data_IF_388094951019
#
_entry.id   IF_388094951019
#
_cell.length_a   1.000
_cell.length_b   1.000
_cell.length_c   1.000
_cell.angle_alpha   90.00
_cell.angle_beta   90.00
_cell.angle_gamma   90.00
#
_symmetry.space_group_name_H-M   'P 1'
#
loop_
_entity.id
_entity.type
_entity.pdbx_description
1 polymer ?
#
# COMPACT_ATOMS: atom_id res chain seq x y z
N UNK A 1 35.25 -31.16 4.46
CA UNK A 1 35.18 -29.76 5.13
C UNK A 1 34.75 -28.60 4.66
N UNK A 2 33.02 -28.41 4.73
CA UNK A 2 32.39 -27.58 4.23
C UNK A 2 32.57 -26.00 4.67
N UNK A 3 33.50 -25.24 3.97
CA UNK A 3 33.53 -24.26 4.54
C UNK A 3 32.39 -23.23 4.75
N UNK A 4 31.96 -22.90 6.05
CA UNK A 4 31.03 -22.23 6.52
C UNK A 4 31.04 -20.86 5.97
N UNK A 5 29.33 -20.49 5.66
CA UNK A 5 29.82 -19.11 4.87
C UNK A 5 29.97 -17.88 5.99
N UNK A 6 30.49 -17.10 4.95
CA UNK A 6 31.28 -15.47 5.68
C UNK A 6 30.09 -15.35 6.35
N UNK A 7 29.95 -13.79 7.08
CA UNK A 7 29.50 -13.23 7.61
C UNK A 7 28.32 -12.45 6.84
N UNK A 8 29.15 -12.06 5.74
CA UNK A 8 28.53 -10.90 4.53
C UNK A 8 27.90 -11.74 3.93
N UNK A 9 28.23 -12.69 3.20
CA UNK A 9 27.23 -13.88 2.84
C UNK A 9 25.87 -14.38 3.57
N UNK A 10 26.40 -14.51 5.21
CA UNK A 10 24.68 -15.33 5.84
C UNK A 10 24.28 -13.70 6.10
N UNK A 11 24.38 -12.48 6.37
CA UNK A 11 23.74 -11.06 6.20
C UNK A 11 23.01 -11.29 4.87
N UNK A 12 23.92 -11.11 3.56
CA UNK A 12 23.06 -10.80 2.30
C UNK A 12 21.59 -12.06 2.03
N UNK A 13 21.98 -13.26 2.41
CA UNK A 13 20.99 -14.67 1.98
C UNK A 13 19.78 -13.96 3.09
N UNK A 14 20.02 -13.69 4.08
CA UNK A 14 19.27 -13.62 5.14
C UNK A 14 18.00 -12.15 4.88
N UNK A 15 18.75 -10.92 4.11
CA UNK A 15 18.20 -10.20 3.72
C UNK A 15 17.46 -10.42 2.15
N UNK A 16 17.93 -10.67 1.72
CA UNK A 16 17.55 -11.26 0.71
C UNK A 16 16.45 -12.24 0.23
N UNK A 17 16.17 -12.98 0.91
CA UNK A 17 15.30 -13.83 2.03
C UNK A 17 13.91 -13.26 1.70
N UNK A 18 14.11 -12.09 2.56
CA UNK A 18 12.92 -11.18 3.44
C UNK A 18 12.78 -9.80 2.91
N UNK A 19 11.80 -9.83 1.95
CA UNK A 19 11.33 -8.39 1.41
C UNK A 19 11.38 -7.09 2.18
N UNK A 20 10.97 -7.41 3.18
CA UNK A 20 10.68 -6.48 4.79
C UNK A 20 12.55 -6.27 5.00
N UNK A 21 13.32 -6.96 4.93
CA UNK A 21 14.72 -6.69 5.40
C UNK A 21 15.11 -5.41 4.27
N UNK A 22 15.22 -5.91 2.82
CA UNK A 22 15.40 -5.46 1.62
C UNK A 22 14.86 -4.50 1.90
N UNK A 23 13.37 -3.72 2.11
CA UNK A 23 12.98 -2.56 2.29
C UNK A 23 13.30 -1.60 3.21
N UNK A 24 13.55 -2.43 4.31
CA UNK A 24 14.43 -1.45 5.40
C UNK A 24 15.30 -0.94 5.22
N UNK A 25 16.50 -1.53 4.72
CA UNK A 25 17.55 -1.31 4.67
C UNK A 25 17.82 -0.16 4.01
N UNK A 26 17.07 -0.41 2.55
CA UNK A 26 17.14 0.22 1.35
C UNK A 26 16.44 2.00 1.88
N UNK A 27 15.12 1.59 2.61
CA UNK A 27 14.60 2.97 3.13
C UNK A 27 15.71 4.01 3.77
N UNK A 28 17.30 3.70 4.54
CA UNK A 28 18.31 4.21 5.38
C UNK A 28 17.22 4.74 6.53
N UNK A 29 15.92 4.29 6.97
CA UNK A 29 15.14 4.61 8.15
C UNK A 29 15.30 3.49 8.97
N UNK A 30 16.12 2.33 8.86
CA UNK A 30 15.91 1.33 9.46
C UNK A 30 17.38 1.70 11.10
N UNK A 31 17.31 1.29 12.11
CA UNK A 31 18.46 1.17 12.79
C UNK A 31 19.13 0.02 12.69
N UNK A 32 19.71 -0.36 12.05
CA UNK A 32 21.15 -1.23 12.08
C UNK A 32 21.07 -1.84 12.60
N UNK A 33 21.86 -1.47 14.13
CA UNK A 33 22.16 -1.97 14.94
C UNK A 33 20.95 -2.92 16.13
N UNK A 34 19.59 -2.63 15.74
CA UNK A 34 18.47 -3.30 16.20
C UNK A 34 18.20 -4.48 15.15
N UNK A 35 18.52 -4.05 14.04
CA UNK A 35 18.60 -4.97 13.15
C UNK A 35 19.58 -6.67 13.02
N UNK A 36 20.53 -5.81 13.30
CA UNK A 36 21.55 -6.80 13.63
C UNK A 36 21.24 -7.89 14.61
N UNK A 37 21.14 -6.91 15.86
CA UNK A 37 20.55 -7.72 16.86
C UNK A 37 19.49 -9.15 16.50
N UNK A 38 18.48 -8.97 16.12
CA UNK A 38 17.35 -9.48 15.34
C UNK A 38 18.27 -10.90 14.50
N UNK A 39 18.79 -10.15 13.42
CA UNK A 39 19.29 -11.68 12.60
C UNK A 39 20.28 -12.09 13.17
N UNK A 40 21.42 -11.81 14.30
CA UNK A 40 22.39 -12.51 15.00
C UNK A 40 22.27 -14.04 15.03
N UNK A 41 21.19 -13.92 15.59
CA UNK A 41 20.67 -15.73 15.81
C UNK A 41 21.29 -16.53 14.78
N UNK A 42 20.13 -16.46 13.69
CA UNK A 42 20.48 -16.64 12.39
C UNK A 42 21.83 -16.70 11.73
N UNK A 43 22.23 -15.57 11.57
CA UNK A 43 23.59 -15.29 11.21
C UNK A 43 24.68 -16.55 11.98
N UNK A 44 24.61 -16.49 13.27
CA UNK A 44 25.32 -17.60 13.96
C UNK A 44 25.28 -19.16 13.79
N UNK A 45 24.40 -19.69 13.44
CA UNK A 45 24.03 -20.68 12.88
C UNK A 45 24.47 -21.10 11.42
N UNK A 46 24.40 -20.01 10.76
CA UNK A 46 24.53 -20.20 9.37
C UNK A 46 26.24 -20.18 9.09
N UNK A 47 26.94 -19.78 10.08
CA UNK A 47 28.48 -18.86 9.74
C UNK A 47 28.86 -19.97 10.80
N UNK A 48 28.16 -20.87 11.51
CA UNK A 48 28.92 -21.95 12.94
C UNK A 48 29.90 -21.80 13.77
N UNK A 49 29.54 -19.88 13.88
CA UNK A 49 30.09 -19.47 15.38
C UNK A 49 29.42 -18.38 15.81
N UNK A 50 29.88 -17.89 17.31
CA UNK A 50 29.29 -16.64 18.04
C UNK A 50 30.30 -15.64 16.84
N UNK A 51 29.01 -14.45 16.73
CA UNK A 51 29.38 -13.49 15.42
C UNK A 51 28.93 -11.92 16.56
N UNK A 52 30.12 -11.79 16.21
CA UNK A 52 29.89 -9.76 16.82
C UNK A 52 28.78 -9.04 16.08
N UNK A 53 28.07 -8.80 16.94
CA UNK A 53 26.72 -7.60 16.74
C UNK A 53 27.71 -6.34 15.30
N UNK A 54 28.41 -6.00 15.88
CA UNK A 54 28.87 -4.83 15.33
C UNK A 54 29.27 -5.22 14.21
N UNK A 55 29.84 -6.71 13.61
CA UNK A 55 30.30 -7.43 12.49
C UNK A 55 29.36 -7.36 11.48
N UNK A 56 28.07 -7.47 12.39
CA UNK A 56 26.80 -7.76 11.04
C UNK A 56 26.17 -6.50 10.85
N UNK A 57 26.62 -5.28 11.70
CA UNK A 57 26.32 -3.72 11.28
C UNK A 57 27.17 -3.44 10.37
N UNK A 58 28.60 -4.23 10.40
CA UNK A 58 29.29 -3.56 9.08
C UNK A 58 28.64 -3.85 7.97
N UNK A 59 28.28 -5.39 7.50
CA UNK A 59 27.99 -6.28 6.70
C UNK A 59 26.50 -5.69 5.88
N UNK A 60 25.54 -5.22 6.84
CA UNK A 60 24.53 -4.60 7.01
C UNK A 60 24.51 -3.18 6.03
N UNK A 61 25.30 -2.39 6.51
CA UNK A 61 25.66 -1.20 6.01
C UNK A 61 26.58 -1.13 4.38
N UNK A 62 27.38 -2.03 4.04
CA UNK A 62 27.94 -2.20 3.19
C UNK A 62 26.32 -2.52 2.15
N UNK A 63 25.93 -4.07 2.23
CA UNK A 63 24.41 -4.17 1.99
C UNK A 63 23.84 -3.46 1.05
N UNK A 64 23.30 -2.50 2.36
CA UNK A 64 22.48 -1.07 2.17
C UNK A 64 23.01 -0.19 0.87
N UNK A 65 24.36 -0.01 1.04
CA UNK A 65 25.19 0.94 -0.25
C UNK A 65 25.03 0.17 -1.61
N UNK A 66 24.64 -1.23 -1.52
CA UNK A 66 24.33 -2.24 -2.95
C UNK A 66 22.81 -2.05 -2.87
N UNK A 67 21.45 -1.93 -2.46
CA UNK A 67 20.42 -1.67 -2.41
C UNK A 67 20.30 0.07 -2.48
N UNK A 68 20.56 0.56 -3.98
CA UNK A 68 19.96 1.45 -4.28
C UNK A 68 18.66 1.77 -3.85
N UNK A 69 18.08 1.72 -3.43
CA UNK A 69 16.62 2.20 -3.68
C UNK A 69 16.68 3.18 -4.45
N UNK A 70 15.80 2.73 -5.51
CA UNK A 70 14.83 3.59 -5.52
C UNK A 70 14.60 4.29 -4.84
N UNK A 71 15.42 5.79 -4.40
CA UNK A 71 14.74 6.49 -3.44
C UNK A 71 13.47 7.08 -3.89
N UNK A 72 12.27 6.40 -4.40
CA UNK A 72 10.89 6.73 -4.99
C UNK A 72 10.61 7.55 -4.27
N UNK A 73 11.50 8.01 -2.66
CA UNK A 73 10.33 9.18 -1.89
C UNK A 73 10.57 10.45 -2.67
N UNK A 74 11.27 11.45 -3.14
CA UNK A 74 11.32 12.62 -3.65
C UNK A 74 10.44 12.30 -4.70
N UNK A 75 10.55 11.20 -5.70
CA UNK A 75 9.45 10.97 -6.94
C UNK A 75 7.95 10.69 -6.43
N UNK A 76 7.96 10.00 -5.65
CA UNK A 76 6.17 9.36 -4.90
C UNK A 76 5.62 10.98 -4.61
N UNK A 77 6.80 12.24 -3.60
CA UNK A 77 6.00 13.24 -2.85
C UNK A 77 6.08 14.03 -4.07
N UNK A 78 6.80 14.07 -4.94
CA UNK A 78 6.96 15.12 -5.82
C UNK A 78 5.36 14.54 -7.53
N UNK A 79 5.07 13.25 -7.42
CA UNK A 79 4.19 12.62 -7.59
C UNK A 79 3.09 12.87 -7.23
N UNK A 80 2.75 12.60 -5.91
CA UNK A 80 1.31 13.20 -5.07
C UNK A 80 1.15 14.89 -4.82
N UNK A 81 2.24 15.71 -4.97
CA UNK A 81 1.90 17.01 -5.34
C UNK A 81 1.00 17.44 -6.61
N UNK A 82 1.01 16.97 -7.94
CA UNK A 82 0.52 17.11 -8.71
C UNK A 82 -0.84 16.10 -8.90
N UNK A 83 -0.86 15.37 -8.17
CA UNK A 83 -2.18 14.37 -8.40
C UNK A 83 -3.47 14.85 -8.14
N UNK A 84 -4.42 14.93 -8.96
CA UNK A 84 -5.51 15.00 -8.74
C UNK A 84 -6.13 14.30 -7.35
N UNK A 85 -6.73 15.01 -6.60
CA UNK A 85 -7.77 13.87 -5.69
C UNK A 85 -8.93 14.47 -5.76
N UNK A 86 -9.81 13.41 -5.96
CA UNK A 86 -11.52 12.83 -5.50
C UNK A 86 -11.54 12.49 -4.48
N UNK A 87 -13.32 12.82 -3.64
CA UNK A 87 -13.53 12.74 -2.80
C UNK A 87 -14.68 11.78 -2.90
N UNK A 88 -15.45 11.00 -2.57
CA UNK A 88 -16.59 10.44 -2.56
C UNK A 88 -16.85 9.98 -1.29
N UNK A 89 -17.99 10.81 -1.28
CA UNK A 89 -18.67 10.58 0.52
C UNK A 89 -20.26 9.74 0.22
N UNK A 90 -20.06 9.04 0.73
CA UNK A 90 -21.68 7.40 0.90
C UNK A 90 -21.32 7.10 0.08
N UNK A 91 -20.21 6.23 -0.23
CA UNK A 91 -20.28 4.82 -0.97
C UNK A 91 -20.33 3.96 0.03
N UNK A 92 -20.77 2.66 -0.50
CA UNK A 92 -21.45 1.53 0.03
C UNK A 92 -20.81 0.40 -0.56
N UNK A 93 -20.45 -0.41 0.48
CA UNK A 93 -20.15 -1.96 0.02
C UNK A 93 -20.88 -2.68 0.65
N UNK A 94 -21.11 -3.94 -0.99
CA UNK A 94 -21.64 -5.34 -0.42
C UNK A 94 -21.32 -6.54 -1.07
N UNK A 95 -21.51 -7.07 0.21
CA UNK A 95 -20.85 -9.00 -0.55
C UNK A 95 -21.91 -9.28 -0.79
N UNK A 96 -22.38 -9.79 -1.97
CA UNK A 96 -23.95 -11.12 -2.29
C UNK A 96 -23.01 -12.61 -2.89
N UNK A 97 -23.63 -13.32 -2.88
CA UNK A 97 -23.39 -14.57 -3.01
C UNK A 97 -23.06 -14.53 -4.97
N UNK A 98 -22.41 -15.57 -5.37
CA UNK A 98 -22.18 -15.59 -6.86
C UNK A 98 -23.54 -16.40 -7.12
N UNK A 99 -24.44 -15.81 -7.21
CA UNK A 99 -25.86 -16.80 -8.25
C UNK A 99 -25.83 -16.07 -9.52
N UNK A 100 -26.85 -16.89 -10.12
CA UNK A 100 -27.12 -16.02 -11.73
C UNK A 100 -27.91 -14.99 -11.49
N UNK A 101 -28.96 -15.18 -10.58
CA UNK A 101 -29.73 -13.76 -9.98
C UNK A 101 -29.16 -12.65 -9.51
N UNK A 102 -28.03 -13.21 -8.55
CA UNK A 102 -27.19 -11.92 -8.39
C UNK A 102 -26.44 -10.93 -9.11
N UNK A 103 -25.79 -12.17 -10.06
CA UNK A 103 -24.95 -11.63 -11.65
C UNK A 103 -25.84 -10.57 -12.01
N UNK A 104 -27.43 -11.11 -12.70
CA UNK A 104 -27.98 -10.05 -13.15
C UNK A 104 -28.20 -8.81 -12.68
N UNK A 105 -28.81 -8.71 -11.43
CA UNK A 105 -28.89 -7.75 -10.49
C UNK A 105 -27.47 -6.83 -10.71
N UNK A 106 -26.39 -7.05 -10.49
CA UNK A 106 -25.05 -6.34 -10.67
C UNK A 106 -25.03 -6.05 -11.96
N UNK A 107 -25.49 -6.98 -12.82
CA UNK A 107 -25.23 -6.24 -14.46
C UNK A 107 -26.44 -5.09 -14.55
N UNK A 108 -27.63 -5.17 -14.42
CA UNK A 108 -28.27 -4.16 -13.89
C UNK A 108 -27.77 -2.60 -13.36
N UNK A 109 -27.16 -2.98 -11.96
CA UNK A 109 -26.75 -1.51 -11.39
C UNK A 109 -25.19 -1.22 -12.57
N UNK A 110 -24.58 -1.83 -12.85
CA UNK A 110 -23.38 -1.75 -13.51
C UNK A 110 -24.28 -0.60 -14.93
N UNK A 111 -24.57 -1.10 -15.49
CA UNK A 111 -25.35 -0.53 -16.37
C UNK A 111 -25.85 0.56 -16.16
N UNK A 112 -27.00 0.69 -14.87
CA UNK A 112 -26.90 2.12 -14.66
C UNK A 112 -26.30 3.24 -14.24
N UNK A 113 -24.86 2.93 -13.28
CA UNK A 113 -23.98 3.93 -13.07
C UNK A 113 -23.51 4.25 -13.76
N UNK A 114 -23.13 2.96 -15.23
CA UNK A 114 -22.44 3.55 -16.28
C UNK A 114 -22.97 4.59 -16.81
N UNK A 115 -23.80 4.59 -16.95
CA UNK A 115 -24.94 5.47 -17.79
C UNK A 115 -25.00 6.83 -17.27
N UNK A 116 -24.73 7.00 -15.99
CA UNK A 116 -24.75 8.13 -15.30
C UNK A 116 -23.30 8.67 -14.94
N UNK A 117 -22.51 8.12 -15.74
CA UNK A 117 -21.04 8.04 -14.98
C UNK A 117 -20.41 8.66 -13.50
N UNK A 118 -21.34 7.50 -13.08
CA UNK A 118 -20.92 7.32 -11.81
C UNK A 118 -20.01 6.29 -11.47
N UNK A 119 -19.21 6.13 -10.50
CA UNK A 119 -18.06 5.41 -10.48
C UNK A 119 -18.36 4.16 -9.62
N UNK A 120 -18.21 3.22 -9.70
CA UNK A 120 -18.48 2.71 -8.61
C UNK A 120 -17.02 1.12 -9.04
N UNK A 121 -17.09 0.27 -8.07
CA UNK A 121 -15.85 -0.99 -8.09
C UNK A 121 -16.54 -2.23 -8.66
N UNK A 122 -16.77 -3.54 -8.89
CA UNK A 122 -17.16 -4.66 -9.03
C UNK A 122 -15.95 -5.54 -8.41
N UNK A 123 -15.82 -6.58 -7.82
CA UNK A 123 -14.97 -7.69 -7.46
C UNK A 123 -15.93 -8.89 -7.92
N UNK A 124 -15.17 -10.18 -8.04
CA UNK A 124 -15.58 -10.87 -8.42
C UNK A 124 -14.61 -12.13 -7.67
N UNK A 125 -14.80 -12.97 -6.45
CA UNK A 125 -13.58 -13.81 -5.71
C UNK A 125 -13.84 -15.34 -6.12
N UNK A 126 -14.85 -15.65 -6.86
CA UNK A 126 -15.44 -16.73 -7.29
C UNK A 126 -16.58 -17.28 -6.49
N UNK A 127 -16.29 -16.92 -4.95
CA UNK A 127 -17.58 -17.36 -4.56
C UNK A 127 -18.73 -16.32 -3.82
N UNK A 128 -18.37 -14.92 -3.76
CA UNK A 128 -19.24 -13.79 -3.84
C UNK A 128 -18.51 -12.59 -5.08
N UNK A 129 -19.68 -11.91 -5.56
CA UNK A 129 -19.42 -10.43 -5.60
C UNK A 129 -19.23 -9.19 -4.96
N UNK A 130 -18.57 -8.61 -4.68
CA UNK A 130 -18.66 -7.58 -3.81
C UNK A 130 -18.54 -5.89 -4.80
N UNK A 131 -19.57 -5.15 -4.59
CA UNK A 131 -20.25 -4.38 -5.01
C UNK A 131 -19.67 -2.91 -4.29
N UNK A 132 -19.00 -2.06 -4.37
CA UNK A 132 -18.66 -0.88 -4.21
C UNK A 132 -19.40 0.27 -4.92
N UNK A 133 -20.51 0.91 -4.19
CA UNK A 133 -21.17 2.10 -5.05
C UNK A 133 -21.79 3.34 -4.31
N UNK A 134 -21.70 4.17 -4.79
CA UNK A 134 -23.18 4.98 -3.72
C UNK A 134 -24.22 4.67 -3.65
N UNK A 135 -24.24 4.81 -1.76
CA UNK A 135 -24.90 4.37 -0.69
C UNK A 135 -26.80 3.70 -1.57
N UNK A 136 -27.06 4.86 -2.27
CA UNK A 136 -28.31 5.17 -2.59
C UNK A 136 -28.59 4.18 -3.79
N UNK A 137 -27.69 3.75 -4.31
CA UNK A 137 -27.64 2.76 -5.80
C UNK A 137 -27.79 1.27 -5.44
N UNK A 138 -26.71 1.42 -3.86
CA UNK A 138 -26.51 -0.03 -3.61
C UNK A 138 -28.19 -0.81 -2.55
N UNK A 139 -28.75 0.32 -2.03
CA UNK A 139 -29.69 -0.11 -1.15
C UNK A 139 -31.16 -0.47 -2.35
N UNK A 140 -31.11 -0.30 -3.32
CA UNK A 140 -32.06 -0.73 -4.36
C UNK A 140 -31.71 -1.37 -4.88
N UNK A 141 -30.50 -2.14 -4.99
CA UNK A 141 -30.40 -3.83 -5.57
C UNK A 141 -30.42 -4.65 -4.59
N UNK A 142 -29.51 -4.40 -3.36
CA UNK A 142 -29.37 -5.18 -2.66
C UNK A 142 -30.11 -4.75 -1.13
N UNK A 143 -31.53 -5.08 -1.07
CA UNK A 143 -32.19 -4.99 0.00
C UNK A 143 -32.42 -5.49 1.47
N UNK A 144 -31.63 -6.76 1.20
CA UNK A 144 -31.62 -7.97 2.48
C UNK A 144 -30.14 -8.02 2.90
N UNK A 145 -28.51 -7.28 2.43
CA UNK A 145 -27.64 -7.55 2.52
C UNK A 145 -27.07 -6.33 3.45
N UNK A 146 -25.95 -6.74 4.43
CA UNK A 146 -25.48 -5.71 5.41
C UNK A 146 -24.94 -4.95 4.00
N UNK A 147 -25.37 -3.72 3.96
CA UNK A 147 -24.08 -2.47 3.43
C UNK A 147 -23.17 -1.90 4.68
N UNK A 148 -22.07 -1.82 4.34
CA UNK A 148 -21.58 -0.90 5.10
C UNK A 148 -21.04 0.32 4.56
N UNK A 149 -20.75 1.39 4.90
CA UNK A 149 -21.09 2.49 4.43
C UNK A 149 -19.22 3.04 4.50
N UNK A 150 -18.88 3.24 3.41
CA UNK A 150 -16.96 4.07 3.11
C UNK A 150 -17.28 5.46 2.78
N UNK A 151 -16.09 5.84 2.56
CA UNK A 151 -15.51 7.23 2.01
C UNK A 151 -14.47 6.35 1.25
N UNK A 152 -14.41 6.58 -0.28
CA UNK A 152 -13.31 6.72 -1.18
C UNK A 152 -12.74 7.60 -1.40
N UNK A 153 -11.06 7.57 -1.91
CA UNK A 153 -10.50 8.74 -2.25
C UNK A 153 -9.86 8.16 -4.01
N UNK A 154 -9.74 8.89 -4.58
CA UNK A 154 -9.44 8.65 -6.10
C UNK A 154 -8.34 9.34 -5.97
N UNK A 155 -6.95 9.59 -6.51
CA UNK A 155 -6.00 9.51 -6.18
C UNK A 155 -5.26 9.64 -7.83
N UNK A 156 -5.56 10.63 -9.00
CA UNK A 156 -5.24 10.19 -10.14
C UNK A 156 -3.83 11.03 -10.60
N UNK A 157 -2.56 10.23 -11.08
CA UNK A 157 -1.46 11.11 -11.37
C UNK A 157 -1.61 11.24 -12.86
N UNK A 158 -1.00 12.48 -13.06
CA UNK A 158 -1.14 12.73 -14.48
C UNK A 158 -0.16 12.01 -15.54
N UNK A 159 0.80 11.61 -15.33
CA UNK A 159 1.67 10.24 -15.40
C UNK A 159 1.84 8.92 -14.78
N UNK A 160 2.54 8.41 -15.10
CA UNK A 160 2.48 6.89 -14.79
C UNK A 160 2.65 7.08 -13.22
N UNK A 161 1.75 6.68 -12.23
CA UNK A 161 1.88 5.84 -10.79
C UNK A 161 3.30 5.44 -10.67
N UNK A 162 4.21 6.01 -9.49
CA UNK A 162 5.74 5.89 -9.06
C UNK A 162 5.70 4.08 -8.21
N UNK A 163 6.64 3.60 -9.17
CA UNK A 163 7.03 2.47 -7.98
C UNK A 163 6.93 2.81 -6.23
N UNK A 164 6.14 1.85 -5.65
CA UNK A 164 5.93 2.04 -4.37
C UNK A 164 5.10 2.68 -3.66
N UNK A 165 4.24 3.80 -4.27
CA UNK A 165 3.36 4.68 -3.89
C UNK A 165 2.53 4.13 -2.84
N UNK A 166 1.87 2.63 -3.74
CA UNK A 166 0.66 2.24 -2.70
C UNK A 166 1.49 1.58 -1.47
N UNK A 167 2.65 1.42 -1.48
CA UNK A 167 3.34 0.38 -0.16
C UNK A 167 3.66 2.08 0.65
N UNK A 168 4.07 2.99 0.06
CA UNK A 168 4.07 4.79 0.77
C UNK A 168 2.77 4.82 1.36
N UNK A 169 1.46 4.62 0.51
CA UNK A 169 0.25 5.52 1.30
C UNK A 169 -0.28 4.89 2.30
N UNK A 170 -0.22 3.09 2.20
CA UNK A 170 -0.48 2.48 3.39
C UNK A 170 0.38 2.50 4.47
N UNK A 171 2.16 2.85 4.40
CA UNK A 171 2.63 3.35 5.51
C UNK A 171 2.42 4.52 6.22
N UNK A 172 2.16 5.45 5.31
CA UNK A 172 2.01 6.60 6.18
C UNK A 172 0.49 6.98 6.50
N UNK A 173 -0.62 6.12 6.15
CA UNK A 173 -1.94 6.03 6.37
C UNK A 173 -1.58 5.12 7.82
N UNK A 174 -1.00 4.25 8.14
CA UNK A 174 -0.85 3.31 8.87
C UNK A 174 -0.33 3.92 10.54
N UNK A 175 0.79 4.92 9.84
CA UNK A 175 1.54 5.60 10.89
C UNK A 175 0.30 6.83 11.19
N UNK A 176 -0.42 7.14 10.77
CA UNK A 176 -1.59 8.00 11.02
C UNK A 176 -2.91 7.62 11.69
N UNK A 177 -2.90 6.01 12.25
CA UNK A 177 -4.25 5.60 12.11
C UNK A 177 -5.48 4.91 11.47
N UNK A 178 -4.85 5.44 10.69
CA UNK A 178 -6.06 5.10 8.91
C UNK A 178 -6.02 3.85 8.74
N UNK A 179 -7.07 3.14 8.71
CA UNK A 179 -6.85 1.56 8.43
C UNK A 179 -7.56 1.65 7.11
N UNK A 180 -6.89 1.39 5.52
CA UNK A 180 -7.82 0.76 4.35
C UNK A 180 -8.31 -0.48 4.80
N UNK A 181 -10.13 -0.31 3.95
CA UNK A 181 -10.62 -1.09 3.83
C UNK A 181 -9.97 -1.86 2.89
N UNK A 182 -9.89 -1.05 1.40
CA UNK A 182 -9.31 -1.56 0.43
C UNK A 182 -8.30 -0.23 -0.05
N UNK A 183 -7.46 -0.83 -0.68
CA UNK A 183 -6.10 -0.27 -1.71
C UNK A 183 -6.28 -0.78 -3.62
N UNK A 184 -6.79 -0.17 -4.23
CA UNK A 184 -6.62 -0.72 -5.23
C UNK A 184 -5.59 0.41 -6.40
N UNK A 185 -5.06 -0.30 -7.23
CA UNK A 185 -4.44 0.35 -8.39
C UNK A 185 -5.02 -0.09 -9.54
N UNK A 186 -5.57 0.90 -10.57
CA UNK A 186 -6.07 0.81 -11.79
C UNK A 186 -5.17 1.51 -12.38
N UNK A 187 -4.33 1.28 -13.58
CA UNK A 187 -3.63 2.06 -14.65
C UNK A 187 -2.64 3.28 -13.46
N UNK A 188 -2.93 4.73 -13.90
CA UNK A 188 -2.51 5.83 -13.42
C UNK A 188 -3.61 6.35 -11.96
N UNK A 189 -4.12 5.44 -11.72
CA UNK A 189 -5.30 5.68 -10.42
C UNK A 189 -5.14 4.81 -9.28
N UNK A 190 -5.25 5.73 -7.93
CA UNK A 190 -5.42 4.81 -6.96
C UNK A 190 -6.80 4.98 -6.13
N UNK A 191 -7.22 4.44 -5.78
CA UNK A 191 -8.89 4.44 -4.58
C UNK A 191 -8.16 3.90 -3.38
N UNK A 192 -8.62 5.00 -2.38
CA UNK A 192 -8.69 4.20 -1.03
C UNK A 192 -9.43 3.90 -0.81
N UNK A 193 -10.13 3.42 0.10
CA UNK A 193 -11.79 3.08 0.60
C UNK A 193 -11.22 2.89 1.86
N UNK A 194 -12.02 3.81 3.06
CA UNK A 194 -11.53 3.95 4.32
C UNK A 194 -13.17 4.20 5.24
N UNK A 195 -13.35 3.50 6.31
CA UNK A 195 -14.44 4.30 7.00
C UNK A 195 -14.69 5.56 6.61
N UNK A 196 -16.33 5.92 6.64
CA UNK A 196 -16.33 7.25 6.20
C UNK A 196 -16.01 8.16 6.80
N UNK A 197 -16.00 7.67 8.48
CA UNK A 197 -15.36 8.21 9.24
C UNK A 197 -14.00 9.30 9.17
N UNK A 198 -13.33 8.35 8.71
CA UNK A 198 -11.49 8.53 8.32
C UNK A 198 -11.85 9.35 7.10
N UNK A 199 -12.17 10.00 6.11
CA UNK A 199 -12.21 10.44 5.27
C UNK A 199 -11.74 11.44 5.30
N UNK A 200 -12.18 12.12 6.04
CA UNK A 200 -11.28 13.54 6.05
C UNK A 200 -10.13 13.94 6.73
N UNK A 201 -9.85 12.89 7.75
CA UNK A 201 -8.59 12.50 7.90
C UNK A 201 -7.77 12.01 6.91
N UNK A 202 -7.94 11.19 6.19
CA UNK A 202 -6.77 10.56 4.95
C UNK A 202 -6.86 12.04 3.93
N UNK A 203 -7.52 12.85 3.53
CA UNK A 203 -7.54 13.90 2.90
C UNK A 203 -6.85 14.54 3.69
N UNK A 204 -7.02 15.26 4.78
CA UNK A 204 -6.23 15.96 5.08
C UNK A 204 -4.29 15.42 5.22
N UNK A 205 -4.13 14.24 5.07
CA UNK A 205 -2.79 13.48 5.18
C UNK A 205 -2.74 13.85 4.06
N UNK A 206 -3.26 13.36 2.95
CA UNK A 206 -2.72 13.57 1.62
C UNK A 206 -2.50 15.21 1.42
N UNK A 207 -3.27 16.05 1.89
CA UNK A 207 -3.02 17.67 1.30
C UNK A 207 -1.62 18.07 2.18
N UNK A 208 -1.59 17.52 3.49
CA UNK A 208 -0.05 17.87 3.88
C UNK A 208 0.87 17.11 3.33
N UNK A 209 0.88 15.87 2.22
CA UNK A 209 2.08 15.46 1.68
C UNK A 209 2.45 16.03 0.17
N UNK A 210 1.31 16.69 -0.45
CA UNK A 210 1.40 17.32 -1.60
C UNK A 210 2.13 18.83 -1.02
N UNK A 211 1.81 19.29 0.18
CA UNK A 211 2.32 20.73 0.48
C UNK A 211 3.95 20.58 1.11
N UNK A 212 4.12 19.34 1.09
CA UNK A 212 5.39 19.38 2.02
C UNK A 212 6.52 20.15 1.25
N UNK A 213 7.64 20.68 2.29
CA UNK A 213 8.64 21.48 1.90
C UNK A 213 9.58 21.00 1.00
N UNK A 214 9.25 19.57 0.89
CA UNK A 214 10.17 18.35 -0.10
C UNK A 214 9.80 18.44 -1.66
N UNK A 215 8.29 18.81 -1.69
CA UNK A 215 7.47 19.07 -3.15
C UNK A 215 8.19 19.90 -3.45
N UNK A 216 8.29 21.41 -2.66
CA UNK A 216 8.71 22.68 -3.11
C UNK A 216 9.60 22.72 -3.65
N UNK A 217 10.89 22.01 -2.91
CA UNK A 217 12.30 21.22 -3.40
C UNK A 217 12.69 20.88 -4.41
N UNK A 218 11.65 20.10 -4.95
CA UNK A 218 11.91 18.93 -5.96
C UNK A 218 11.05 19.74 -7.39
N UNK A 219 10.48 21.12 -7.24
CA UNK A 219 10.13 21.89 -8.26
C UNK A 219 11.09 23.23 -9.01
N UNK A 220 12.11 23.26 -8.18
CA UNK A 220 13.24 24.14 -8.69
C UNK A 220 14.25 23.36 -9.05
#
# INVERSE_FOLDING_TARGET
MSRGLSIQQAVRIIVEENPLYVTLLSSNLVNLSALARSIKPLVDVMVGKDTKVFTIVKALERLSLNYKLVNDYPDIVKALGTAEIITYSGMGEVEIPLTEENRERVLKLRDLLASMNTHFIVLNDGNKIHVIAPLMYITNVCKESKISEYGMVRIMFADRAPVGIVTFLVQVMKSNQITAKHVLRYDNDIYVIVEREKTPLLLNLLEKLRTSPVVAQASK
#
